data_IF_777742994263
#
_entry.id   IF_777742994263
#
_cell.length_a   1.000
_cell.length_b   1.000
_cell.length_c   1.000
_cell.angle_alpha   90.00
_cell.angle_beta   90.00
_cell.angle_gamma   90.00
#
_symmetry.space_group_name_H-M   'P 1'
#
loop_
_entity.id
_entity.type
_entity.pdbx_description
1 polymer ?
#
# COMPACT_ATOMS: atom_id res chain seq x y z
N UNK A 1 -2.09 24.95 8.93
CA UNK A 1 -3.16 24.41 8.68
C UNK A 1 -2.94 22.83 8.81
N UNK A 2 -3.44 22.63 9.63
CA UNK A 2 -3.13 20.74 9.86
C UNK A 2 -4.03 20.01 9.32
N UNK A 3 -4.15 19.36 7.86
CA UNK A 3 -5.32 18.72 7.33
C UNK A 3 -5.68 17.47 8.72
N UNK A 4 -6.73 17.39 8.90
CA UNK A 4 -7.45 16.60 9.37
C UNK A 4 -8.98 16.13 8.97
N UNK A 5 -9.51 14.62 9.50
CA UNK A 5 -10.67 14.09 9.54
C UNK A 5 -11.97 14.90 9.49
N UNK A 6 -11.69 15.46 10.84
CA UNK A 6 -12.89 16.32 10.80
C UNK A 6 -13.54 17.53 10.24
N UNK A 7 -12.34 18.08 8.89
CA UNK A 7 -12.32 19.03 8.24
C UNK A 7 -13.56 18.31 7.18
N UNK A 8 -13.55 17.14 7.01
CA UNK A 8 -13.98 16.45 5.76
C UNK A 8 -16.03 16.86 6.49
N UNK A 9 -16.12 17.01 5.18
CA UNK A 9 -17.61 17.36 5.64
C UNK A 9 -18.72 16.69 4.97
N UNK A 10 -18.17 16.03 3.49
CA UNK A 10 -18.56 15.53 2.27
C UNK A 10 -18.43 14.59 1.67
N UNK A 11 -19.61 13.36 0.95
CA UNK A 11 -18.68 12.38 0.82
C UNK A 11 -17.59 12.33 -0.42
N UNK A 12 -18.03 13.69 -1.10
CA UNK A 12 -16.66 14.42 -2.22
C UNK A 12 -15.37 14.70 -1.90
N UNK A 13 -15.25 15.03 -0.43
CA UNK A 13 -14.37 15.34 0.28
C UNK A 13 -13.61 13.92 0.76
N UNK A 14 -14.12 13.06 1.45
CA UNK A 14 -13.87 11.78 1.49
C UNK A 14 -13.14 11.00 0.32
N UNK A 15 -13.91 10.96 -0.34
CA UNK A 15 -13.35 10.28 -1.64
C UNK A 15 -12.11 10.90 -2.29
N UNK A 16 -12.33 11.96 -2.74
CA UNK A 16 -11.01 13.07 -3.32
C UNK A 16 -9.70 12.77 -2.26
N UNK A 17 -9.81 12.86 -0.11
CA UNK A 17 -8.99 12.81 0.66
C UNK A 17 -8.54 11.29 0.62
N UNK A 18 -9.50 10.40 0.62
CA UNK A 18 -9.04 9.05 0.93
C UNK A 18 -9.27 7.88 -0.43
N UNK A 19 -9.95 8.12 -1.41
CA UNK A 19 -10.95 7.25 -2.33
C UNK A 19 -11.89 6.44 -1.94
N UNK A 20 -12.30 6.59 -0.52
CA UNK A 20 -13.58 5.95 -0.01
C UNK A 20 -14.68 7.19 0.15
N UNK A 21 -15.58 6.30 0.60
CA UNK A 21 -16.76 7.19 1.24
C UNK A 21 -16.90 7.08 2.78
N UNK A 22 -17.11 8.20 3.59
CA UNK A 22 -17.25 7.62 5.04
C UNK A 22 -17.32 6.52 5.74
N UNK A 23 -18.72 6.00 5.17
CA UNK A 23 -19.17 4.76 5.22
C UNK A 23 -17.67 3.29 5.60
N UNK A 24 -17.23 3.60 3.88
CA UNK A 24 -16.09 2.39 3.83
C UNK A 24 -14.90 2.51 4.44
N UNK A 25 -14.66 4.18 4.77
CA UNK A 25 -13.30 4.07 5.77
C UNK A 25 -13.77 3.75 7.18
N UNK A 26 -14.79 4.14 7.42
CA UNK A 26 -15.02 3.37 9.35
C UNK A 26 -15.06 1.90 8.89
N UNK A 27 -15.44 1.37 7.61
CA UNK A 27 -15.46 0.03 7.75
C UNK A 27 -13.97 -1.00 7.88
N UNK A 28 -13.00 -0.03 6.70
CA UNK A 28 -11.86 -0.10 6.66
C UNK A 28 -10.66 0.35 8.47
N UNK A 29 -11.41 1.13 8.74
CA UNK A 29 -10.93 1.09 10.25
C UNK A 29 -11.48 0.16 10.99
N UNK A 30 -12.00 -0.63 11.45
CA UNK A 30 -12.47 -1.32 12.05
C UNK A 30 -11.14 -2.81 12.29
N UNK A 31 -11.13 -2.96 10.60
CA UNK A 31 -10.23 -3.73 10.22
C UNK A 31 -8.41 -3.21 10.53
N UNK A 32 -8.51 -2.01 10.26
CA UNK A 32 -7.08 -1.53 10.53
C UNK A 32 -6.79 -1.38 12.24
N UNK A 33 -7.68 -1.37 12.92
CA UNK A 33 -7.36 -1.18 14.49
C UNK A 33 -6.52 -2.57 14.98
N UNK A 34 -7.92 -4.03 14.01
CA UNK A 34 -7.42 -5.45 14.37
C UNK A 34 -5.94 -5.40 14.04
N UNK A 35 -5.28 -5.48 12.39
CA UNK A 35 -4.11 -5.39 12.24
C UNK A 35 -3.04 -4.84 13.08
N UNK A 36 -3.48 -3.60 13.45
CA UNK A 36 -2.37 -2.55 14.23
C UNK A 36 -2.24 -3.16 15.28
N UNK A 37 -3.22 -3.64 16.62
CA UNK A 37 -3.08 -4.20 17.35
C UNK A 37 -2.41 -5.57 17.20
N UNK A 38 -2.98 -6.33 16.50
CA UNK A 38 -2.04 -7.81 15.98
C UNK A 38 -0.51 -7.25 15.65
N UNK A 39 0.16 -6.58 15.35
CA UNK A 39 1.01 -6.32 14.90
C UNK A 39 1.79 -5.86 16.45
N UNK A 40 1.29 -4.45 16.95
CA UNK A 40 1.75 -4.11 17.98
C UNK A 40 1.50 -4.27 19.53
N UNK A 41 0.52 -5.26 19.33
CA UNK A 41 0.07 -5.54 21.12
C UNK A 41 -0.70 -4.11 21.98
N UNK A 42 -0.33 -3.46 21.13
CA UNK A 42 -1.44 -1.94 21.78
C UNK A 42 -1.85 -1.19 20.58
N UNK A 43 -2.44 -0.19 21.41
CA UNK A 43 -2.99 0.94 20.16
C UNK A 43 -2.13 2.34 19.80
N UNK A 44 -2.48 2.28 19.22
CA UNK A 44 -1.45 4.35 18.83
C UNK A 44 -1.44 5.41 19.70
N UNK A 45 -2.21 5.13 20.45
CA UNK A 45 -2.33 6.29 21.55
C UNK A 45 -1.73 5.43 22.88
N UNK A 46 -1.57 3.65 23.51
CA UNK A 46 -0.74 3.50 24.47
C UNK A 46 0.64 3.64 24.14
N UNK A 47 0.73 3.35 22.91
CA UNK A 47 2.00 3.35 22.48
C UNK A 47 3.15 4.58 22.16
N UNK A 48 2.33 5.81 21.91
CA UNK A 48 2.44 7.20 22.23
C UNK A 48 2.59 8.11 23.51
N UNK A 49 1.87 7.12 24.24
CA UNK A 49 2.37 7.69 25.87
C UNK A 49 3.19 7.24 26.63
N UNK A 50 4.32 6.20 25.90
CA UNK A 50 5.41 5.70 26.62
C UNK A 50 6.53 6.70 25.97
N UNK A 51 5.84 7.96 24.58
CA UNK A 51 7.23 8.64 24.38
C UNK A 51 7.02 10.02 24.56
N UNK A 52 7.68 10.71 25.07
CA UNK A 52 7.82 12.80 25.52
C UNK A 52 7.44 13.31 24.98
N UNK A 53 7.69 12.93 23.39
CA UNK A 53 7.50 14.09 22.29
C UNK A 53 6.41 13.73 21.84
N UNK A 54 4.96 15.19 21.73
CA UNK A 54 3.51 15.15 21.28
C UNK A 54 3.58 14.45 20.13
N UNK A 55 3.16 13.15 19.56
CA UNK A 55 3.03 12.56 18.42
C UNK A 55 2.26 13.36 17.25
N UNK A 56 2.58 13.12 16.11
CA UNK A 56 1.86 14.07 15.49
C UNK A 56 0.40 13.84 14.59
N UNK A 57 0.42 11.93 14.72
CA UNK A 57 -1.33 11.36 14.74
C UNK A 57 -1.36 10.62 15.99
N UNK A 58 -2.07 10.76 16.94
CA UNK A 58 -2.66 10.22 17.51
C UNK A 58 -3.58 8.92 17.57
N UNK A 59 -4.34 8.91 16.44
CA UNK A 59 -4.79 7.33 16.45
C UNK A 59 -4.58 6.57 15.17
N UNK A 60 -5.74 5.19 15.31
CA UNK A 60 -5.12 4.59 14.15
C UNK A 60 -6.13 4.91 13.24
N UNK A 61 -7.27 6.18 13.43
CA UNK A 61 -7.80 6.72 12.42
C UNK A 61 -7.23 7.40 11.78
N UNK A 62 -6.41 8.53 12.23
CA UNK A 62 -5.60 9.42 12.04
C UNK A 62 -4.18 8.67 11.12
N UNK A 63 -4.26 7.63 11.43
CA UNK A 63 -2.97 7.15 11.11
C UNK A 63 -3.50 6.34 9.14
N UNK A 64 -4.57 5.67 9.52
CA UNK A 64 -5.18 5.09 8.21
C UNK A 64 -5.76 6.32 7.31
N UNK A 65 -6.04 7.72 7.92
CA UNK A 65 -6.30 8.92 6.97
C UNK A 65 -5.40 9.34 6.34
N UNK A 66 -4.09 10.18 7.28
CA UNK A 66 -2.98 9.95 6.41
C UNK A 66 -2.34 9.06 5.54
N UNK A 67 -2.27 7.74 5.88
CA UNK A 67 -1.88 6.92 4.89
C UNK A 67 -2.92 6.63 3.50
N UNK A 68 -4.07 6.71 4.04
CA UNK A 68 -4.36 6.83 2.37
C UNK A 68 -4.80 8.25 1.48
N UNK A 69 -4.80 9.24 2.86
CA UNK A 69 -4.40 10.49 1.96
C UNK A 69 -3.05 10.83 1.20
N UNK A 70 -1.73 10.02 1.69
CA UNK A 70 -0.61 10.16 0.87
C UNK A 70 -0.75 9.25 -0.44
N UNK A 71 -1.21 8.22 -0.41
CA UNK A 71 -1.66 7.22 -1.58
C UNK A 71 -2.42 8.04 -2.35
N UNK A 72 -3.44 8.79 -2.45
CA UNK A 72 -4.11 9.33 -3.13
C UNK A 72 -3.57 10.74 -3.65
N UNK A 73 -2.90 11.53 -2.89
CA UNK A 73 -2.20 12.67 -3.22
C UNK A 73 -0.83 12.56 -3.74
N UNK A 74 -0.15 11.64 -3.74
CA UNK A 74 0.80 11.08 -4.34
C UNK A 74 1.72 12.68 -4.01
N UNK A 75 1.99 13.06 -2.92
CA UNK A 75 2.47 14.53 -2.83
C UNK A 75 4.04 13.49 -2.03
N UNK A 76 4.86 14.61 -2.02
CA UNK A 76 6.24 14.15 -1.49
C UNK A 76 6.11 14.42 0.09
N UNK A 77 7.16 13.75 0.40
CA UNK A 77 7.33 13.88 2.04
C UNK A 77 7.41 15.13 2.68
N UNK A 78 7.90 16.02 1.93
CA UNK A 78 8.23 17.54 2.12
C UNK A 78 6.70 17.79 2.72
N UNK A 79 5.78 17.70 1.36
CA UNK A 79 4.69 18.44 1.46
C UNK A 79 3.32 17.93 1.97
N UNK A 80 3.75 16.43 2.13
CA UNK A 80 3.21 15.69 3.16
C UNK A 80 3.10 15.86 4.86
N UNK A 81 4.78 16.45 5.23
CA UNK A 81 4.84 16.99 6.16
C UNK A 81 4.37 18.21 6.39
N UNK A 82 4.32 19.36 5.66
CA UNK A 82 3.58 20.66 5.43
C UNK A 82 1.79 20.88 5.89
N UNK A 83 1.44 19.67 5.10
CA UNK A 83 -0.18 19.35 5.14
C UNK A 83 -0.19 19.03 6.31
N UNK A 84 0.67 18.44 7.02
CA UNK A 84 0.17 17.54 8.18
C UNK A 84 0.64 17.59 9.68
N UNK A 85 1.09 18.90 9.34
CA UNK A 85 1.95 19.74 9.88
C UNK A 85 2.92 18.67 11.11
N UNK A 86 4.21 18.13 10.53
CA UNK A 86 4.98 17.47 10.97
C UNK A 86 6.11 17.62 9.75
N UNK A 87 7.73 17.25 10.83
CA UNK A 87 8.42 17.01 9.43
C UNK A 87 8.77 16.16 8.30
N UNK A 88 9.96 15.58 7.52
CA UNK A 88 9.81 15.17 6.36
C UNK A 88 9.79 13.93 6.90
N UNK A 89 10.76 13.50 8.21
CA UNK A 89 11.37 12.26 8.71
C UNK A 89 10.16 11.67 9.51
N UNK A 90 9.10 12.71 9.85
CA UNK A 90 7.76 12.13 10.71
C UNK A 90 6.90 11.63 9.63
N UNK A 91 6.66 12.25 8.49
CA UNK A 91 5.80 11.94 7.16
C UNK A 91 6.01 10.78 6.57
N UNK A 92 7.27 10.68 6.00
CA UNK A 92 7.86 9.24 5.85
C UNK A 92 7.77 8.13 6.98
N UNK A 93 8.25 8.21 8.24
CA UNK A 93 7.85 6.81 9.30
C UNK A 93 6.22 6.71 9.27
N UNK A 94 5.27 7.41 9.55
CA UNK A 94 4.20 7.59 9.43
C UNK A 94 3.64 6.66 8.28
N UNK A 95 3.88 7.17 7.31
CA UNK A 95 3.53 6.39 5.68
C UNK A 95 4.17 4.90 5.89
N UNK A 96 5.06 5.03 6.40
CA UNK A 96 5.59 3.04 6.14
C UNK A 96 4.86 2.38 6.97
N UNK A 97 4.76 2.85 8.16
CA UNK A 97 4.24 2.50 9.64
C UNK A 97 2.31 2.11 8.92
N UNK A 98 1.66 3.41 8.20
CA UNK A 98 -0.07 3.04 8.12
C UNK A 98 0.47 1.93 6.91
N UNK A 99 1.15 2.37 6.17
CA UNK A 99 1.49 0.81 4.99
C UNK A 99 1.16 -0.19 5.00
N UNK A 100 2.54 -0.59 6.27
CA UNK A 100 2.99 -1.77 6.89
C UNK A 100 1.62 -2.29 7.50
N UNK A 101 0.92 -1.73 8.47
CA UNK A 101 -0.66 -2.25 8.85
C UNK A 101 -1.57 -2.21 8.25
N UNK A 102 -2.08 -1.18 6.66
CA UNK A 102 -2.72 -1.50 5.92
C UNK A 102 -2.69 -2.63 5.35
N UNK A 103 -1.16 -3.22 4.62
CA UNK A 103 -0.97 -4.44 3.97
C UNK A 103 -0.98 -5.64 4.81
N UNK A 104 -1.53 -5.45 6.47
CA UNK A 104 -1.62 -6.66 7.08
C UNK A 104 -2.90 -6.60 6.94
N UNK A 105 -3.89 -6.01 6.99
CA UNK A 105 -5.53 -5.34 7.16
C UNK A 105 -5.99 -6.34 5.54
N UNK A 106 -5.30 -5.78 4.57
CA UNK A 106 -5.52 -6.23 3.21
C UNK A 106 -5.15 -7.69 3.24
N UNK A 107 -4.37 -8.50 3.99
CA UNK A 107 -3.93 -9.85 3.88
C UNK A 107 -4.95 -10.83 4.65
N UNK A 108 -5.28 -9.93 6.28
CA UNK A 108 -6.51 -10.90 6.97
C UNK A 108 -7.59 -10.72 6.09
N UNK A 109 -7.93 -10.08 5.48
CA UNK A 109 -9.13 -9.65 4.35
C UNK A 109 -9.32 -10.36 3.44
N UNK A 110 -7.88 -11.22 3.07
CA UNK A 110 -7.95 -12.15 1.93
C UNK A 110 -7.77 -11.34 0.02
N UNK A 111 -7.13 -9.91 0.81
CA UNK A 111 -7.50 -8.94 -0.39
C UNK A 111 -5.86 -8.74 -1.35
N UNK A 112 -5.27 -9.10 -1.01
CA UNK A 112 -3.98 -9.73 -1.40
C UNK A 112 -3.58 -10.74 -2.53
N UNK A 113 -3.20 -10.21 -3.42
CA UNK A 113 -3.21 -11.35 -4.65
C UNK A 113 -1.84 -12.18 -4.51
N UNK A 114 -2.27 -13.26 -4.69
CA UNK A 114 -1.13 -14.52 -4.76
C UNK A 114 0.00 -14.05 -5.67
N UNK A 115 1.17 -13.74 -5.41
CA UNK A 115 2.22 -13.66 -5.92
C UNK A 115 3.05 -14.82 -6.52
N UNK A 116 2.63 -16.21 -5.82
CA UNK A 116 4.20 -17.24 -5.84
C UNK A 116 3.03 -18.42 -6.00
N UNK A 117 3.33 -19.09 -7.39
CA UNK A 117 2.79 -20.66 -6.96
C UNK A 117 3.56 -22.13 -7.24
N UNK A 118 3.70 -22.70 -6.61
CA UNK A 118 4.33 -23.46 -6.32
C UNK A 118 4.46 -24.74 -7.75
N UNK A 119 3.55 -24.95 -8.46
CA UNK A 119 3.33 -25.14 -9.30
C UNK A 119 2.51 -25.37 -10.62
N UNK A 120 2.42 -25.61 -11.91
CA UNK A 120 1.27 -25.25 -12.97
C UNK A 120 0.06 -25.83 -12.39
N UNK A 121 -0.35 -26.65 -11.52
CA UNK A 121 -1.45 -27.31 -11.43
C UNK A 121 -2.14 -26.24 -9.99
N UNK A 122 -1.04 -25.48 -9.31
CA UNK A 122 -1.73 -24.29 -8.77
C UNK A 122 -2.23 -23.29 -9.03
N UNK A 123 -1.38 -22.99 -10.21
CA UNK A 123 -1.85 -21.97 -10.58
C UNK A 123 -3.19 -22.11 -11.15
N UNK A 124 -3.29 -23.51 -11.99
CA UNK A 124 -4.44 -23.45 -12.33
C UNK A 124 -5.88 -23.65 -11.77
N UNK A 125 -5.40 -24.20 -10.77
CA UNK A 125 -6.44 -24.91 -9.76
C UNK A 125 -7.06 -23.13 -8.44
N UNK A 126 -5.87 -22.31 -8.81
CA UNK A 126 -6.32 -20.92 -8.22
C UNK A 126 -7.22 -19.90 -9.03
N UNK A 127 -6.58 -19.99 -10.63
CA UNK A 127 -7.69 -19.14 -11.65
C UNK A 127 -8.87 -20.00 -12.05
N UNK A 128 -9.25 -21.32 -11.91
CA UNK A 128 -10.26 -21.90 -12.25
C UNK A 128 -11.64 -21.18 -12.20
N UNK A 129 -11.43 -20.46 -11.30
CA UNK A 129 -13.24 -19.64 -11.10
C UNK A 129 -13.53 -18.46 -11.94
N UNK A 130 -11.88 -18.39 -12.28
CA UNK A 130 -12.06 -17.16 -13.60
C UNK A 130 -12.46 -17.26 -14.91
N UNK A 131 -13.03 -16.46 -15.34
CA UNK A 131 -13.65 -17.10 -16.72
C UNK A 131 -12.66 -16.40 -17.72
N UNK A 132 -12.34 -15.29 -17.22
CA UNK A 132 -11.15 -14.18 -17.94
C UNK A 132 -9.82 -13.95 -17.33
N UNK A 133 -8.93 -14.06 -17.94
CA UNK A 133 -7.43 -14.02 -17.47
C UNK A 133 -6.80 -12.54 -17.95
N UNK A 134 -6.63 -11.56 -17.96
CA UNK A 134 -5.59 -10.93 -18.50
C UNK A 134 -4.13 -10.78 -17.94
N UNK A 135 -3.61 -11.56 -19.13
CA UNK A 135 -2.05 -11.18 -19.24
C UNK A 135 -1.13 -10.20 -19.69
N UNK A 136 -0.53 -9.53 -18.78
CA UNK A 136 0.65 -8.63 -19.33
C UNK A 136 1.91 -9.07 -19.14
N UNK A 137 2.62 -8.99 -20.00
CA UNK A 137 4.10 -9.11 -19.81
C UNK A 137 5.21 -8.28 -20.19
N UNK A 138 5.98 -7.98 -19.28
CA UNK A 138 6.80 -6.88 -19.21
C UNK A 138 8.12 -7.97 -19.32
N UNK A 139 9.06 -7.39 -20.74
CA UNK A 139 10.23 -7.24 -21.39
C UNK A 139 11.43 -6.86 -20.19
N UNK A 140 12.31 -8.38 -19.78
CA UNK A 140 13.39 -7.03 -18.98
C UNK A 140 14.31 -7.80 -20.06
N UNK A 141 15.18 -6.48 -19.83
CA UNK A 141 16.47 -6.45 -20.56
C UNK A 141 17.39 -7.38 -19.77
N UNK A 142 18.03 -8.25 -20.21
CA UNK A 142 19.62 -8.89 -19.70
C UNK A 142 20.75 -8.36 -20.52
N UNK A 143 21.87 -8.87 -19.80
CA UNK A 143 23.11 -8.15 -20.53
C UNK A 143 23.16 -9.84 -21.19
N UNK A 144 23.75 -9.26 -22.54
CA UNK A 144 23.98 -10.21 -23.71
C UNK A 144 24.75 -11.29 -23.05
N UNK A 145 24.75 -12.88 -23.42
CA UNK A 145 25.04 -14.17 -22.72
C UNK A 145 26.13 -13.77 -23.69
N UNK A 146 27.55 -14.93 -23.67
CA UNK A 146 28.39 -14.82 -24.54
C UNK A 146 28.15 -15.58 -25.52
N UNK A 147 27.43 -17.00 -24.91
CA UNK A 147 27.07 -17.92 -25.98
C UNK A 147 25.94 -17.61 -26.76
N UNK A 148 26.37 -17.97 -27.88
CA UNK A 148 25.53 -18.11 -29.32
C UNK A 148 23.77 -18.64 -29.12
N UNK A 149 23.94 -19.79 -28.62
CA UNK A 149 22.80 -20.53 -28.76
C UNK A 149 21.80 -19.90 -27.37
N UNK A 150 22.10 -19.26 -25.95
CA UNK A 150 21.85 -18.88 -25.39
C UNK A 150 21.08 -17.48 -25.52
N UNK A 151 22.18 -16.53 -26.19
CA UNK A 151 21.75 -15.42 -27.30
C UNK A 151 20.50 -15.55 -28.01
N UNK A 152 20.41 -16.48 -28.46
CA UNK A 152 19.24 -17.52 -29.52
C UNK A 152 17.60 -17.28 -28.88
N UNK A 153 18.03 -17.79 -27.47
CA UNK A 153 16.31 -18.19 -26.60
C UNK A 153 16.06 -17.01 -25.95
N UNK A 154 17.23 -16.46 -25.85
CA UNK A 154 16.74 -14.75 -25.17
C UNK A 154 16.68 -13.57 -26.01
N UNK A 155 16.57 -14.28 -27.27
CA UNK A 155 16.84 -13.39 -28.17
C UNK A 155 14.97 -12.54 -28.64
N UNK A 156 14.37 -11.62 -28.29
CA UNK A 156 13.26 -10.73 -28.55
C UNK A 156 12.85 -9.94 -29.76
N UNK A 157 12.17 -10.74 -30.72
CA UNK A 157 12.02 -10.27 -32.13
C UNK A 157 11.24 -9.28 -32.30
N UNK A 158 10.54 -8.92 -31.38
CA UNK A 158 9.38 -7.68 -31.13
C UNK A 158 10.52 -6.12 -30.87
N UNK A 159 11.63 -6.49 -29.84
CA UNK A 159 12.62 -5.40 -29.45
C UNK A 159 13.87 -5.24 -30.27
N UNK A 160 14.28 -6.37 -31.25
CA UNK A 160 15.49 -6.58 -31.49
C UNK A 160 16.30 -6.54 -30.30
N UNK A 161 16.63 -6.98 -29.23
CA UNK A 161 17.26 -7.11 -28.34
C UNK A 161 16.98 -8.49 -27.70
N UNK A 162 18.48 -8.61 -27.05
CA UNK A 162 18.35 -9.73 -25.59
C UNK A 162 17.71 -9.56 -24.90
N UNK A 163 17.00 -10.10 -23.84
CA UNK A 163 15.99 -10.21 -23.15
C UNK A 163 16.47 -11.06 -22.02
#
# INVERSE_FOLDING_TARGET
MKLAIKELRTERQWRAATGLDERRFGLLLEYFEQAYQSLYGQTVAARQALIEVSPSLTSEEELLYFTLFSLKSGLTYDLLGVVSGMDLSNAKRNQELGLKVLLETLKTLGYTPKREFQSVAEFEAFLKKEMVLILDGTEQRIQRPQDREEQKLSYSGKKKGIQ
#
